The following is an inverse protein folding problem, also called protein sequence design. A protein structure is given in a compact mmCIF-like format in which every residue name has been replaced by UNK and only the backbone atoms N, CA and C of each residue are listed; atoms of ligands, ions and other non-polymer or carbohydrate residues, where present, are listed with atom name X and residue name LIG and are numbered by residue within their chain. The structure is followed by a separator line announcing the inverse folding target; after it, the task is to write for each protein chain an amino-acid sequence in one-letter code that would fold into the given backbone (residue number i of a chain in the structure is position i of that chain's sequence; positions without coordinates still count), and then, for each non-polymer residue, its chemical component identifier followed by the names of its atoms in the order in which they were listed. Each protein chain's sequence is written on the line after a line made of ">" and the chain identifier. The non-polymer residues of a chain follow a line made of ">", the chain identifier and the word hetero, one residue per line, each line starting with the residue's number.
data_IF_295849986740
#
_entry.id   IF_295849986740
#
_cell.length_a   1.000
_cell.length_b   1.000
_cell.length_c   1.000
_cell.angle_alpha   90.00
_cell.angle_beta   90.00
_cell.angle_gamma   90.00
#
_symmetry.space_group_name_H-M   'P 1'
#
loop_
_entity.id
_entity.type
_entity.pdbx_description
1 polymer ?
#
# COMPACT_ATOMS: atom_id res chain seq x y z
N UNK A 1 -6.20 -6.03 26.92
CA UNK A 1 -5.65 -4.71 26.51
C UNK A 1 -4.78 -4.00 27.16
N UNK A 2 -5.04 -4.18 28.92
CA UNK A 2 -4.03 -3.38 30.13
C UNK A 2 -2.77 -4.15 29.95
N UNK A 3 -2.19 -5.78 29.42
CA UNK A 3 -1.05 -6.06 29.70
C UNK A 3 -0.59 -5.48 28.21
N UNK A 4 -1.42 -5.23 27.22
CA UNK A 4 -0.51 -4.76 25.70
C UNK A 4 0.44 -3.03 26.22
N UNK A 5 -0.51 -2.60 27.21
CA UNK A 5 -0.50 -1.04 27.49
C UNK A 5 0.86 -1.56 27.85
N UNK A 6 0.48 -1.52 28.76
CA UNK A 6 1.89 -1.90 29.87
C UNK A 6 3.32 -2.50 29.59
N UNK A 7 3.16 -3.10 28.30
CA UNK A 7 3.96 -3.63 27.78
C UNK A 7 4.74 -2.75 26.90
N UNK A 8 3.94 -1.79 26.48
CA UNK A 8 4.46 -0.92 25.80
C UNK A 8 4.74 0.15 26.66
N UNK A 9 4.45 0.81 27.47
CA UNK A 9 4.56 1.64 28.69
C UNK A 9 6.21 1.53 28.77
N UNK A 10 6.36 0.59 28.90
CA UNK A 10 8.46 0.71 29.41
C UNK A 10 9.10 1.02 28.51
N UNK A 11 8.57 0.66 26.85
CA UNK A 11 9.38 1.61 25.51
C UNK A 11 9.17 3.07 25.26
N UNK A 12 8.28 3.24 26.22
CA UNK A 12 8.13 4.82 26.54
C UNK A 12 7.76 5.71 24.77
N UNK A 13 7.00 4.86 24.06
CA UNK A 13 6.67 4.98 22.85
C UNK A 13 5.68 6.79 22.81
N UNK A 14 5.96 7.52 21.47
CA UNK A 14 4.95 8.69 21.25
C UNK A 14 3.53 7.94 21.40
N UNK A 15 2.94 6.86 20.66
CA UNK A 15 1.88 6.56 20.51
C UNK A 15 1.87 5.00 20.58
N UNK A 16 0.57 4.30 20.75
CA UNK A 16 -0.07 2.84 20.38
C UNK A 16 -0.81 2.97 19.13
N UNK A 17 -0.35 2.09 18.01
CA UNK A 17 -1.57 1.85 17.22
C UNK A 17 -2.04 0.67 16.91
N UNK A 18 -3.51 0.50 16.76
CA UNK A 18 -3.95 -0.99 16.36
C UNK A 18 -4.70 -0.82 15.11
N UNK A 19 -4.96 -1.95 14.15
CA UNK A 19 -6.03 -1.72 13.26
C UNK A 19 -6.69 -3.04 13.49
N UNK A 20 -8.40 -2.74 13.21
CA UNK A 20 -9.32 -3.40 13.94
C UNK A 20 -10.31 -3.53 12.33
N UNK A 21 -10.98 -4.46 11.96
CA UNK A 21 -12.10 -4.34 10.57
C UNK A 21 -12.77 -3.47 11.61
N UNK A 22 -13.85 -2.38 10.38
CA UNK A 22 -14.81 -1.67 10.65
C UNK A 22 -15.63 -2.58 11.31
N UNK A 23 -16.46 -3.43 10.85
CA UNK A 23 -17.96 -4.09 11.31
C UNK A 23 -17.52 -4.89 12.66
N UNK A 24 -15.80 -4.94 12.75
CA UNK A 24 -16.04 -5.41 14.01
C UNK A 24 -16.60 -4.28 15.56
N UNK A 25 -17.86 -3.95 15.93
CA UNK A 25 -18.24 -3.17 16.72
C UNK A 25 -17.63 -3.26 18.18
N UNK A 26 -17.59 -4.62 18.46
CA UNK A 26 -16.86 -4.99 19.74
C UNK A 26 -15.66 -4.77 20.02
N UNK A 27 -14.53 -4.85 19.30
CA UNK A 27 -13.26 -4.53 19.66
C UNK A 27 -13.44 -2.68 19.39
N UNK A 28 -13.85 -2.29 18.64
CA UNK A 28 -14.07 -1.00 18.30
C UNK A 28 -13.96 -0.23 19.54
N UNK A 29 -15.21 -0.81 20.46
CA UNK A 29 -15.62 -0.33 21.48
C UNK A 29 -14.40 -0.82 22.57
N UNK A 30 -14.30 -1.82 22.78
CA UNK A 30 -13.03 -2.16 23.78
C UNK A 30 -11.64 -0.88 23.76
N UNK A 31 -11.11 -0.72 22.39
CA UNK A 31 -9.72 -0.07 22.33
C UNK A 31 -10.25 1.26 23.11
N UNK A 32 -11.40 2.25 21.77
CA UNK A 32 -12.33 3.39 22.60
C UNK A 32 -12.02 3.44 23.79
N UNK A 33 -12.59 2.14 24.68
CA UNK A 33 -12.48 2.02 25.99
C UNK A 33 -11.20 2.23 26.57
N UNK A 34 -10.26 1.97 26.09
CA UNK A 34 -8.72 2.29 26.89
C UNK A 34 -8.23 3.49 26.05
N UNK A 35 -8.67 4.18 25.31
CA UNK A 35 -8.88 5.71 24.76
C UNK A 35 -8.06 5.83 23.62
N UNK A 36 -8.08 3.99 22.32
CA UNK A 36 -7.90 4.51 21.32
C UNK A 36 -8.62 5.12 20.54
N UNK A 37 -8.49 6.23 19.60
CA UNK A 37 -9.13 7.10 19.25
C UNK A 37 -8.90 6.91 17.43
N UNK A 38 -9.61 6.78 16.35
CA UNK A 38 -9.95 6.63 15.36
C UNK A 38 -8.51 7.96 14.57
N UNK A 39 -7.84 6.94 13.69
CA UNK A 39 -6.68 8.12 13.06
C UNK A 39 -7.09 7.88 11.59
N UNK A 40 -6.98 6.85 10.84
CA UNK A 40 -8.07 6.55 9.50
C UNK A 40 -8.74 5.18 9.50
N UNK A 41 -9.20 5.18 7.61
CA UNK A 41 -9.82 4.01 7.50
C UNK A 41 -8.26 3.43 6.17
N UNK A 42 -8.39 2.53 6.55
CA UNK A 42 -7.49 1.05 5.45
C UNK A 42 -8.14 0.07 4.47
N UNK A 43 -8.15 0.23 3.00
CA UNK A 43 -8.81 -0.73 2.57
C UNK A 43 -7.70 -1.31 1.79
N UNK A 44 -7.97 -2.67 1.71
CA UNK A 44 -7.80 -3.94 1.09
C UNK A 44 -8.87 -4.57 -0.06
N UNK A 45 -8.09 -4.26 -1.26
CA UNK A 45 -8.99 -5.24 -2.43
C UNK A 45 -7.86 -6.13 -2.88
N UNK A 46 -8.78 -7.17 -3.42
CA UNK A 46 -8.39 -8.16 -4.23
C UNK A 46 -8.46 -7.76 -5.61
N UNK A 47 -7.61 -7.45 -6.51
CA UNK A 47 -7.52 -7.60 -8.02
C UNK A 47 -7.29 -8.48 -8.52
N UNK A 48 -7.90 -9.23 -9.85
CA UNK A 48 -7.72 -10.11 -10.57
C UNK A 48 -6.77 -9.96 -11.11
N UNK A 49 -6.02 -10.50 -12.27
CA UNK A 49 -4.74 -10.29 -12.42
C UNK A 49 -4.79 -11.90 -13.96
N UNK A 50 -6.00 -12.90 -13.64
CA UNK A 50 -5.92 -13.98 -14.40
C UNK A 50 -6.69 -13.38 -15.81
N UNK A 51 -7.32 -12.45 -16.20
CA UNK A 51 -8.06 -12.19 -17.55
C UNK A 51 -7.01 -11.37 -17.93
N UNK A 52 -5.49 -11.72 -17.77
CA UNK A 52 -4.72 -11.32 -19.03
C UNK A 52 -3.99 -12.78 -19.28
N UNK A 53 -4.48 -13.46 -20.55
CA UNK A 53 -4.15 -14.20 -21.53
C UNK A 53 -2.66 -13.30 -22.00
N UNK A 54 -1.68 -14.06 -22.26
CA UNK A 54 -0.38 -13.70 -22.62
C UNK A 54 -0.64 -13.18 -24.04
N UNK A 55 -1.78 -12.73 -24.65
CA UNK A 55 -1.98 -12.26 -26.02
C UNK A 55 -2.26 -10.85 -25.67
N UNK A 56 -0.98 -10.26 -26.18
CA UNK A 56 -0.83 -8.86 -26.40
C UNK A 56 -2.28 -8.16 -26.95
N UNK A 57 -3.08 -7.53 -25.88
CA UNK A 57 -4.09 -6.62 -26.47
C UNK A 57 -2.68 -5.72 -27.53
N UNK A 58 -3.71 -5.80 -28.86
CA UNK A 58 -2.99 -4.93 -29.76
C UNK A 58 -3.27 -3.55 -29.55
N UNK A 59 -1.26 -3.17 -28.91
CA UNK A 59 -1.41 -1.66 -28.66
C UNK A 59 -2.16 -1.29 -27.49
N UNK A 60 -1.74 -1.65 -26.15
CA UNK A 60 -2.04 -0.50 -25.11
C UNK A 60 -0.62 -0.27 -24.97
N UNK A 61 0.02 0.95 -26.10
CA UNK A 61 0.50 2.06 -26.06
C UNK A 61 -0.26 2.94 -25.30
N UNK A 62 -0.17 3.25 -24.06
CA UNK A 62 -0.30 4.31 -22.77
C UNK A 62 0.61 5.17 -23.67
N UNK A 63 0.60 5.91 -24.67
CA UNK A 63 1.91 6.65 -25.03
C UNK A 63 3.05 7.00 -24.14
N UNK A 64 1.92 8.01 -22.83
CA UNK A 64 2.41 9.19 -21.90
C UNK A 64 3.12 8.17 -21.02
N UNK A 65 2.68 6.47 -20.90
CA UNK A 65 2.44 5.91 -19.45
C UNK A 65 3.95 4.77 -19.71
N UNK A 66 4.87 4.47 -18.64
CA UNK A 66 5.70 3.51 -18.09
C UNK A 66 6.01 3.31 -16.75
N UNK A 67 6.42 1.58 -16.60
CA UNK A 67 6.57 1.50 -15.27
C UNK A 67 7.89 1.24 -14.99
N UNK A 68 8.25 1.78 -14.21
CA UNK A 68 10.35 1.77 -13.64
C UNK A 68 9.93 0.89 -12.19
N UNK A 69 11.22 0.08 -12.17
CA UNK A 69 11.68 -0.53 -11.18
C UNK A 69 12.18 0.93 -10.11
N UNK A 70 11.83 1.60 -9.63
CA UNK A 70 12.55 2.49 -8.84
C UNK A 70 13.49 1.75 -7.65
N UNK A 71 14.56 2.39 -7.80
CA UNK A 71 15.94 2.32 -7.44
C UNK A 71 16.59 4.16 -5.94
N UNK A 72 17.74 3.41 -5.53
CA UNK A 72 18.01 4.83 -4.50
C UNK A 72 18.13 5.89 -4.74
N UNK A 73 18.56 6.37 -6.24
CA UNK A 73 18.76 7.55 -7.20
C UNK A 73 17.00 8.24 -7.43
N UNK A 74 15.97 7.67 -7.31
CA UNK A 74 14.34 7.73 -7.56
C UNK A 74 14.32 8.56 -5.96
N UNK A 75 14.95 8.43 -4.85
CA UNK A 75 14.17 8.58 -3.77
C UNK A 75 14.14 10.19 -3.39
N UNK A 76 15.35 10.85 -3.81
CA UNK A 76 14.71 12.83 -3.71
C UNK A 76 13.11 13.10 -4.32
N UNK A 77 13.66 12.32 -5.63
CA UNK A 77 11.62 12.72 -6.18
C UNK A 77 10.38 12.02 -5.69
N UNK A 78 11.02 10.68 -5.14
CA UNK A 78 9.78 10.50 -4.25
C UNK A 78 9.21 11.20 -3.32
N UNK A 79 10.79 11.40 -2.25
CA UNK A 79 10.25 12.58 -1.05
C UNK A 79 9.34 13.54 -1.35
N UNK A 80 9.50 14.22 -2.59
CA UNK A 80 9.04 15.80 -2.95
C UNK A 80 7.85 15.18 -3.46
N UNK A 81 6.97 14.30 -3.79
CA UNK A 81 5.59 13.92 -4.02
C UNK A 81 4.83 13.37 -2.90
N UNK A 82 5.68 12.25 -2.81
CA UNK A 82 4.88 11.33 -1.28
C UNK A 82 5.29 12.02 0.15
N UNK A 83 5.21 13.34 0.56
CA UNK A 83 5.69 13.99 1.78
C UNK A 83 5.55 12.68 3.01
N UNK A 84 4.34 11.96 2.92
CA UNK A 84 3.88 11.51 4.40
C UNK A 84 4.83 9.90 3.87
N UNK A 85 5.54 9.50 3.46
CA UNK A 85 6.30 8.36 3.14
C UNK A 85 7.21 8.28 4.00
N UNK A 86 7.77 6.66 4.99
CA UNK A 86 8.73 6.37 5.72
C UNK A 86 9.92 6.33 4.39
N UNK A 87 10.85 7.74 4.39
CA UNK A 87 11.76 7.64 4.04
C UNK A 87 13.29 6.45 4.34
N UNK A 88 13.06 6.28 5.77
CA UNK A 88 13.74 5.32 5.74
C UNK A 88 14.25 4.02 5.93
N UNK A 89 12.43 3.59 5.90
CA UNK A 89 12.18 2.09 5.80
C UNK A 89 12.27 1.93 4.52
N UNK A 90 11.81 3.13 3.02
CA UNK A 90 11.99 2.83 1.75
C UNK A 90 13.56 2.18 1.42
N UNK A 91 14.67 3.20 1.81
CA UNK A 91 15.65 3.44 1.82
C UNK A 91 16.42 2.15 1.87
N UNK A 92 16.42 1.72 3.53
CA UNK A 92 16.67 0.39 3.63
C UNK A 92 16.08 -1.09 2.77
N UNK A 93 14.96 -0.84 2.24
CA UNK A 93 14.19 -1.78 1.64
C UNK A 93 14.98 -1.91 0.38
N UNK A 94 15.05 -0.61 -0.49
CA UNK A 94 16.19 -0.46 -1.63
C UNK A 94 17.70 -1.45 -1.50
N UNK A 95 18.20 -0.85 -0.25
CA UNK A 95 19.66 -0.78 -0.06
C UNK A 95 19.92 -3.05 -0.02
N UNK A 96 18.68 -3.22 0.91
CA UNK A 96 18.32 -4.40 0.99
C UNK A 96 18.34 -5.40 -0.45
N UNK A 97 17.48 -5.23 -0.92
CA UNK A 97 17.24 -5.68 -1.89
C UNK A 97 18.35 -5.79 -3.43
N UNK A 98 19.38 -4.73 -3.28
CA UNK A 98 20.67 -4.91 -4.10
C UNK A 98 21.58 -6.27 -3.82
N UNK A 99 21.37 -6.49 -2.52
CA UNK A 99 22.25 -8.03 -1.57
C UNK A 99 21.69 -8.81 -2.27
N UNK A 100 20.33 -9.15 -2.69
CA UNK A 100 19.63 -10.16 -2.77
C UNK A 100 19.72 -10.80 -3.90
N UNK A 101 20.35 -11.73 -4.32
CA UNK A 101 19.67 -12.76 -5.92
C UNK A 101 18.50 -12.90 -5.93
N UNK A 102 17.47 -13.18 -5.30
CA UNK A 102 16.03 -13.02 -5.35
C UNK A 102 15.27 -11.63 -4.91
N UNK A 103 14.67 -10.66 -5.65
CA UNK A 103 14.62 -9.76 -4.80
C UNK A 103 12.85 -10.01 -4.21
N UNK A 104 12.97 -9.69 -3.03
CA UNK A 104 11.55 -10.36 -2.31
C UNK A 104 10.59 -8.93 -2.53
N UNK A 105 11.19 -8.22 -2.51
CA UNK A 105 10.31 -6.73 -2.64
C UNK A 105 11.14 -5.66 -3.81
N UNK A 106 9.94 -5.32 -4.39
CA UNK A 106 10.33 -4.51 -5.62
C UNK A 106 8.97 -3.24 -5.27
N UNK A 107 9.85 -1.90 -6.00
CA UNK A 107 9.10 -0.80 -5.82
C UNK A 107 8.92 -0.55 -7.08
N UNK A 108 7.62 -0.10 -7.28
CA UNK A 108 7.17 0.09 -8.75
C UNK A 108 6.57 1.18 -9.13
N UNK A 109 7.01 2.28 -9.87
CA UNK A 109 6.56 3.60 -10.30
C UNK A 109 5.79 3.50 -11.46
N UNK A 110 4.97 4.02 -11.56
CA UNK A 110 4.47 4.63 -12.36
C UNK A 110 4.95 6.18 -13.09
N UNK A 111 5.51 6.14 -14.84
CA UNK A 111 6.07 7.20 -15.30
C UNK A 111 5.07 8.00 -16.07
N UNK A 112 4.26 9.14 -16.12
CA UNK A 112 3.27 9.98 -16.94
C UNK A 112 4.16 10.89 -17.50
N UNK A 113 4.94 11.00 -18.88
CA UNK A 113 5.33 12.11 -18.88
C UNK A 113 6.72 12.28 -18.58
N UNK A 114 7.31 10.80 -18.29
CA UNK A 114 8.60 10.85 -17.41
C UNK A 114 8.37 11.54 -16.30
N UNK A 115 7.46 11.82 -15.90
CA UNK A 115 6.98 12.30 -14.51
C UNK A 115 6.98 11.00 -13.16
N UNK A 116 7.12 10.98 -12.22
CA UNK A 116 6.49 9.87 -11.41
C UNK A 116 5.22 10.13 -10.51
N UNK A 117 4.36 9.02 -10.98
CA UNK A 117 2.93 9.51 -10.87
C UNK A 117 2.56 8.58 -9.90
N UNK A 118 1.40 7.48 -9.85
CA UNK A 118 1.88 6.66 -8.45
C UNK A 118 3.12 5.29 -8.19
N UNK A 119 3.23 5.29 -7.19
CA UNK A 119 4.22 4.75 -6.40
C UNK A 119 3.62 3.25 -5.54
N UNK A 120 4.43 2.07 -5.77
CA UNK A 120 3.83 1.22 -4.52
C UNK A 120 5.34 0.22 -4.38
N UNK A 121 4.98 -0.48 -3.54
CA UNK A 121 6.24 -1.72 -2.76
C UNK A 121 5.06 -2.52 -3.18
N UNK A 122 5.94 -3.58 -4.27
CA UNK A 122 5.31 -4.51 -4.61
C UNK A 122 6.03 -5.96 -4.41
N UNK A 123 5.57 -6.71 -3.57
CA UNK A 123 5.75 -8.08 -3.25
C UNK A 123 4.94 -9.21 -3.90
N UNK A 124 5.93 -9.64 -4.78
CA UNK A 124 5.44 -10.65 -6.01
C UNK A 124 5.13 -11.97 -5.21
N UNK A 125 5.81 -12.31 -4.35
CA UNK A 125 5.63 -13.53 -3.44
C UNK A 125 4.37 -13.70 -2.28
N UNK A 126 4.26 -12.85 -2.36
CA UNK A 126 3.05 -12.80 -1.38
C UNK A 126 1.62 -11.56 -2.12
N UNK A 127 2.35 -11.61 -3.19
CA UNK A 127 0.38 -10.50 -4.06
C UNK A 127 0.46 -10.00 -3.28
N UNK A 128 1.26 -8.80 -3.04
CA UNK A 128 0.78 -7.53 -2.24
C UNK A 128 1.36 -6.12 -2.74
N UNK A 129 0.67 -5.47 -3.09
CA UNK A 129 1.13 -4.01 -3.14
C UNK A 129 0.40 -2.98 -2.19
N UNK A 130 1.63 -2.23 -0.99
CA UNK A 130 1.51 -1.59 0.28
C UNK A 130 2.61 -1.01 0.24
N UNK A 131 2.79 0.30 0.90
CA UNK A 131 1.36 1.27 0.51
C UNK A 131 1.43 1.73 -0.81
N UNK A 132 0.09 2.20 -1.47
CA UNK A 132 -0.46 2.40 -2.89
C UNK A 132 -0.49 3.47 -2.29
N UNK A 133 0.23 4.24 -3.29
CA UNK A 133 0.20 5.89 -3.61
C UNK A 133 -0.09 6.36 -4.23
N UNK A 134 -1.03 7.27 -4.58
CA UNK A 134 -1.04 8.24 -6.40
C UNK A 134 -1.10 9.50 -6.23
N UNK A 135 -1.32 10.15 -7.20
CA UNK A 135 -1.21 11.81 -7.46
C UNK A 135 -3.01 11.77 -8.34
N UNK A 136 -3.01 10.93 -9.28
CA UNK A 136 -4.35 11.33 -10.01
C UNK A 136 -5.04 10.03 -9.81
N UNK A 137 -6.68 10.29 -9.58
CA UNK A 137 -7.18 8.92 -9.85
C UNK A 137 -7.00 8.41 -11.23
N UNK A 138 -7.20 8.67 -11.69
CA UNK A 138 -6.65 8.53 -13.44
C UNK A 138 -5.59 7.36 -13.52
N UNK A 139 -4.72 7.87 -12.84
CA UNK A 139 -3.28 7.18 -13.00
C UNK A 139 -3.70 5.69 -12.40
N UNK A 140 -4.31 5.20 -11.95
CA UNK A 140 -4.29 4.00 -10.87
C UNK A 140 -5.08 2.73 -12.13
N UNK A 141 -5.70 2.43 -12.95
CA UNK A 141 -5.73 1.76 -14.18
C UNK A 141 -4.57 1.61 -14.85
N UNK A 142 -3.97 2.83 -15.98
CA UNK A 142 -2.54 2.10 -16.04
C UNK A 142 -1.64 1.77 -14.78
N UNK A 143 -1.77 2.25 -13.51
CA UNK A 143 -0.59 1.50 -13.32
C UNK A 143 -0.89 0.06 -12.28
N UNK A 144 -2.19 -0.66 -12.55
CA UNK A 144 -2.76 -2.08 -12.33
C UNK A 144 -2.14 -2.79 -13.61
N UNK A 145 -2.88 -2.28 -14.97
CA UNK A 145 -2.00 -2.52 -16.43
C UNK A 145 -0.72 -3.23 -16.13
N UNK A 146 0.10 -2.00 -16.41
CA UNK A 146 1.66 -2.21 -16.42
C UNK A 146 2.14 -2.91 -14.99
N UNK A 147 1.31 -3.35 -13.92
CA UNK A 147 1.88 -4.07 -12.94
C UNK A 147 1.61 -5.11 -13.15
N UNK A 148 1.51 -5.80 -14.07
CA UNK A 148 0.90 -7.20 -14.89
C UNK A 148 2.19 -7.84 -15.13
N UNK A 149 2.75 -6.90 -15.55
CA UNK A 149 3.97 -7.42 -16.60
C UNK A 149 5.31 -7.93 -15.39
N UNK A 150 4.73 -7.48 -14.15
CA UNK A 150 5.48 -7.99 -12.85
C UNK A 150 5.22 -9.33 -12.08
N UNK A 151 4.04 -10.12 -12.37
CA UNK A 151 3.30 -11.13 -11.48
C UNK A 151 3.93 -12.46 -11.95
N UNK A 152 4.08 -12.86 -10.51
CA UNK A 152 4.70 -14.29 -10.92
C UNK A 152 3.78 -15.22 -11.37
N UNK A 153 4.74 -16.06 -12.52
CA UNK A 153 3.75 -17.09 -12.82
C UNK A 153 2.27 -17.91 -12.58
N UNK A 154 2.28 -18.36 -10.55
CA UNK A 154 1.46 -18.80 -10.20
C UNK A 154 0.55 -17.52 -9.37
N UNK A 155 0.76 -16.54 -9.41
CA UNK A 155 -0.14 -15.40 -9.05
C UNK A 155 -1.09 -14.91 -10.13
N UNK A 156 -2.12 -15.19 -10.05
CA UNK A 156 -3.16 -14.52 -10.82
C UNK A 156 -3.86 -12.94 -10.11
N UNK A 157 -3.67 -13.02 -8.98
CA UNK A 157 -3.96 -11.77 -8.39
C UNK A 157 -2.87 -10.85 -7.77
N UNK A 158 -3.57 -9.76 -7.19
CA UNK A 158 -2.55 -8.91 -5.85
C UNK A 158 -3.60 -7.92 -5.09
N UNK A 159 -3.41 -7.64 -4.12
CA UNK A 159 -3.96 -7.36 -2.61
C UNK A 159 -3.39 -5.90 -2.98
N UNK A 160 -3.80 -5.34 -3.25
CA UNK A 160 -3.81 -3.34 -3.06
C UNK A 160 -4.34 -2.77 -1.69
N UNK A 161 -3.16 -2.10 -1.01
CA UNK A 161 -3.57 -1.56 -0.06
C UNK A 161 -3.53 -0.25 0.47
N UNK A 162 -4.30 0.17 0.28
CA UNK A 162 -3.88 1.90 0.53
C UNK A 162 -5.24 2.44 1.97
N UNK A 163 -4.36 3.94 2.37
CA UNK A 163 -5.05 4.48 3.57
C UNK A 163 -5.14 5.82 3.55
N UNK A 164 -6.50 6.15 4.09
CA UNK A 164 -6.90 7.59 4.11
C UNK A 164 -7.26 8.02 2.46
N UNK A 165 -7.57 7.24 1.73
CA UNK A 165 -7.87 7.55 0.16
C UNK A 165 -9.58 6.59 0.24
N UNK A 166 -10.80 7.43 0.53
CA UNK A 166 -12.17 7.01 0.24
C UNK A 166 -12.41 6.90 -1.44
N UNK A 167 -11.54 7.44 -2.09
CA UNK A 167 -12.53 8.35 -3.03
C UNK A 167 -12.17 7.05 -4.24
N UNK A 168 -10.57 6.40 -3.90
CA UNK A 168 -9.65 5.23 -4.42
C UNK A 168 -10.33 4.00 -4.00
N UNK A 169 -11.57 3.64 -2.44
CA UNK A 169 -12.01 2.49 -2.16
C UNK A 169 -13.38 2.95 -3.25
N UNK A 170 -14.09 4.03 -3.62
CA UNK A 170 -14.89 4.47 -3.86
C UNK A 170 -15.10 3.63 -5.93
N UNK A 171 -14.03 3.97 -5.95
CA UNK A 171 -13.18 3.52 -7.59
C UNK A 171 -13.19 1.49 -8.06
N UNK A 172 -12.93 1.59 -6.68
CA UNK A 172 -12.41 0.25 -6.54
C UNK A 172 -13.70 -0.65 -6.70
N UNK A 173 -14.27 -0.77 -5.55
CA UNK A 173 -15.81 -0.53 -5.37
C UNK A 173 -16.47 -0.79 -6.76
N UNK A 174 -16.58 0.30 -7.62
CA UNK A 174 -17.19 0.06 -8.75
C UNK A 174 -16.59 -0.68 -10.48
N UNK A 175 -15.14 -1.03 -9.79
CA UNK A 175 -14.69 -1.35 -10.55
C UNK A 175 -14.87 -3.18 -10.24
N UNK A 176 -15.82 -3.70 -9.03
CA UNK A 176 -16.24 -4.84 -9.27
C UNK A 176 -15.14 -5.73 -8.45
N UNK A 177 -14.28 -5.14 -7.83
CA UNK A 177 -12.81 -5.56 -7.21
C UNK A 177 -13.17 -5.99 -5.95
N UNK A 178 -13.00 -7.42 -5.58
CA UNK A 178 -13.13 -8.26 -4.44
C UNK A 178 -12.36 -7.24 -3.00
N UNK A 179 -13.25 -6.79 -2.24
CA UNK A 179 -13.20 -6.28 -1.12
C UNK A 179 -12.38 -6.81 -0.04
N UNK A 180 -11.14 -7.23 0.37
CA UNK A 180 -10.91 -8.09 1.29
C UNK A 180 -11.21 -7.97 2.94
N UNK A 181 -10.40 -6.63 2.93
CA UNK A 181 -10.51 -6.17 4.73
C UNK A 181 -10.81 -4.37 4.48
N UNK A 182 -11.92 -4.02 5.04
CA UNK A 182 -11.87 -2.64 5.66
C UNK A 182 -11.41 -2.28 7.29
N UNK A 183 -10.21 -1.64 7.22
CA UNK A 183 -9.88 -1.50 8.66
C UNK A 183 -10.02 0.17 9.26
N UNK A 184 -10.02 0.17 10.64
CA UNK A 184 -10.10 0.92 11.48
C UNK A 184 -8.66 1.54 11.50
N UNK A 185 -7.34 2.37 11.50
CA UNK A 185 -6.40 2.27 12.27
C UNK A 185 -6.73 3.32 13.27
N UNK A 186 -6.67 2.58 14.45
CA UNK A 186 -7.03 3.66 16.06
C UNK A 186 -5.30 3.62 16.37
N UNK A 187 -5.44 4.95 17.28
CA UNK A 187 -4.22 5.36 17.72
C UNK A 187 -4.65 5.95 19.35
N UNK A 188 -3.96 5.36 20.34
CA UNK A 188 -3.59 5.91 21.52
C UNK A 188 -2.51 6.77 22.03
N UNK A 189 -2.40 8.16 22.09
CA UNK A 189 -0.90 8.70 22.55
C UNK A 189 -0.75 8.19 24.49
N UNK A 190 0.41 8.59 24.33
CA UNK A 190 1.09 7.49 24.93
C UNK A 190 1.41 8.78 26.56
N UNK A 191 1.04 9.98 26.19
CA UNK A 191 1.20 11.41 26.66
C UNK A 191 0.51 11.03 28.41
N UNK A 192 -0.08 10.60 28.36
CA UNK A 192 -1.32 10.41 29.29
C UNK A 192 -1.05 9.55 30.70
N UNK A 193 0.04 8.79 30.43
CA UNK A 193 0.94 7.62 31.06
C UNK A 193 2.20 7.89 31.74
#
# INVERSE_FOLDING_TARGET
>A
MEHAINYFSKFKPKEIGIYVETHNRNAIGLYKKYGFKNYYESWHYIVDLSSFDHEILPELKLDDYSIKLIDVHDLLKISNIFLEMNFTEMKSGLESNNQSKVPRLRFLGLLKNNNLVPFARFAPNFSRCRPFHYTSIDDVDPFIELMKRYKLPDKDYVRITFDKYRELANLFAKRNYKKHHHLYKLIKPMSDL
#
